data_IF_901743616820
#
_entry.id   IF_901743616820
#
_cell.length_a   1.000
_cell.length_b   1.000
_cell.length_c   1.000
_cell.angle_alpha   90.00
_cell.angle_beta   90.00
_cell.angle_gamma   90.00
#
_symmetry.space_group_name_H-M   'P 1'
#
loop_
_entity.id
_entity.type
_entity.pdbx_description
1 polymer ?
#
# COMPACT_ATOMS: atom_id res chain seq x y z
N UNK A 1 25.51 15.62 -30.34
CA UNK A 1 24.08 15.10 -30.75
C UNK A 1 23.84 13.82 -29.58
N UNK A 2 23.82 12.46 -29.31
CA UNK A 2 23.33 11.43 -29.08
C UNK A 2 22.39 11.45 -27.38
N UNK A 3 22.89 12.59 -26.64
CA UNK A 3 23.22 12.24 -25.57
C UNK A 3 22.20 12.76 -24.59
N UNK A 4 21.32 13.85 -24.93
CA UNK A 4 20.68 15.02 -23.81
C UNK A 4 19.54 14.14 -23.41
N UNK A 5 18.51 13.47 -24.00
CA UNK A 5 17.32 13.35 -23.01
C UNK A 5 17.66 12.04 -21.73
N UNK A 6 18.69 11.20 -21.65
CA UNK A 6 19.00 9.99 -20.77
C UNK A 6 19.65 10.71 -19.62
N UNK A 7 20.81 12.04 -19.76
CA UNK A 7 20.76 12.63 -19.04
C UNK A 7 19.83 13.63 -17.58
N UNK A 8 18.63 14.41 -18.14
CA UNK A 8 17.52 14.66 -17.88
C UNK A 8 17.09 13.64 -16.60
N UNK A 9 17.26 12.91 -16.77
CA UNK A 9 16.47 11.28 -15.64
C UNK A 9 16.33 11.87 -14.15
N UNK A 10 17.87 12.51 -14.24
CA UNK A 10 17.75 12.52 -13.24
C UNK A 10 17.24 13.48 -12.60
N UNK A 11 16.25 14.47 -13.05
CA UNK A 11 15.35 15.24 -12.45
C UNK A 11 14.35 14.42 -11.57
N UNK A 12 14.28 12.94 -12.15
CA UNK A 12 12.97 12.05 -11.75
C UNK A 12 13.04 11.91 -10.48
N UNK A 13 13.80 12.19 -9.19
CA UNK A 13 13.34 12.53 -8.14
C UNK A 13 12.97 13.64 -7.33
N UNK A 14 13.08 15.01 -8.04
CA UNK A 14 12.68 16.22 -7.67
C UNK A 14 11.53 15.87 -7.59
N UNK A 15 11.17 16.87 -6.14
CA UNK A 15 9.97 16.84 -5.85
C UNK A 15 9.80 17.86 -5.24
N UNK A 16 10.60 18.89 -5.16
CA UNK A 16 9.64 20.19 -5.09
C UNK A 16 11.22 21.42 -5.42
N UNK A 17 10.64 22.23 -6.29
CA UNK A 17 11.32 23.16 -6.80
C UNK A 17 11.04 24.74 -6.40
N UNK A 18 11.97 25.64 -5.50
CA UNK A 18 11.57 26.69 -4.31
C UNK A 18 11.95 28.17 -5.47
N UNK A 19 12.75 27.81 -6.84
CA UNK A 19 12.53 28.80 -7.26
C UNK A 19 11.51 28.75 -8.28
N UNK A 20 11.44 29.26 -9.80
CA UNK A 20 10.99 28.77 -10.21
C UNK A 20 11.58 27.49 -11.81
N UNK A 21 10.87 27.08 -12.52
CA UNK A 21 11.14 26.08 -13.59
C UNK A 21 10.86 26.82 -14.72
N UNK A 22 12.52 26.76 -15.88
CA UNK A 22 11.99 27.63 -17.07
C UNK A 22 12.36 26.70 -17.91
N UNK A 23 12.01 26.35 -19.10
CA UNK A 23 12.23 25.42 -20.41
C UNK A 23 12.13 26.00 -21.70
N UNK A 24 12.99 26.61 -22.29
CA UNK A 24 13.35 26.75 -23.50
C UNK A 24 14.39 26.08 -24.38
N UNK A 25 13.97 25.91 -25.67
CA UNK A 25 14.53 25.15 -26.33
C UNK A 25 14.11 23.92 -27.58
N UNK A 26 14.68 23.78 -28.47
CA UNK A 26 13.89 23.02 -29.62
C UNK A 26 14.90 21.53 -29.83
N UNK A 27 14.26 20.52 -29.25
CA UNK A 27 15.32 19.03 -29.83
C UNK A 27 14.26 18.23 -29.77
N UNK A 28 14.78 17.07 -31.21
CA UNK A 28 13.96 17.02 -31.52
C UNK A 28 13.31 15.17 -30.96
N UNK A 29 13.89 14.79 -29.65
CA UNK A 29 13.77 14.41 -28.76
C UNK A 29 13.26 14.05 -27.30
N UNK A 30 13.04 15.59 -27.42
CA UNK A 30 12.71 16.10 -26.02
C UNK A 30 11.82 16.47 -26.60
N UNK A 31 10.34 15.63 -25.98
CA UNK A 31 9.00 15.88 -26.38
C UNK A 31 8.22 16.14 -25.57
N UNK A 32 8.12 15.67 -23.99
CA UNK A 32 7.61 15.99 -22.97
C UNK A 32 8.33 16.09 -21.65
N UNK A 33 8.29 16.68 -20.85
CA UNK A 33 8.32 16.66 -19.41
C UNK A 33 8.58 15.44 -18.42
N UNK A 34 8.54 14.10 -18.87
CA UNK A 34 8.09 12.80 -17.80
C UNK A 34 9.41 12.78 -16.79
N UNK A 35 10.27 13.72 -17.09
CA UNK A 35 11.45 13.71 -16.45
C UNK A 35 11.17 14.12 -14.90
N UNK A 36 10.15 15.46 -14.85
CA UNK A 36 9.51 15.84 -13.72
C UNK A 36 8.37 15.17 -12.93
N UNK A 37 8.60 14.04 -13.51
CA UNK A 37 7.23 13.22 -12.79
C UNK A 37 6.43 12.88 -11.82
N UNK A 38 7.89 12.98 -11.01
CA UNK A 38 7.39 13.63 -9.08
C UNK A 38 7.42 14.82 -8.81
N UNK A 39 7.26 15.73 -9.52
CA UNK A 39 7.51 17.00 -9.17
C UNK A 39 6.13 17.07 -8.60
N UNK A 40 6.14 18.07 -7.03
CA UNK A 40 4.71 18.24 -6.45
C UNK A 40 4.52 19.77 -6.35
N UNK A 41 5.57 20.37 -6.33
CA UNK A 41 5.38 21.57 -5.77
C UNK A 41 6.67 22.87 -6.23
N UNK A 42 5.69 23.78 -6.82
CA UNK A 42 6.76 24.97 -7.87
C UNK A 42 6.57 26.04 -6.60
N UNK A 43 7.52 26.44 -6.01
CA UNK A 43 7.18 27.19 -4.48
C UNK A 43 7.12 28.96 -5.11
N UNK A 44 8.38 28.99 -5.94
CA UNK A 44 7.91 31.04 -6.99
C UNK A 44 8.69 31.48 -5.89
N UNK A 45 9.67 31.40 -5.06
CA UNK A 45 10.41 32.25 -4.17
C UNK A 45 11.19 33.23 -4.77
N UNK A 46 11.50 33.05 -5.95
CA UNK A 46 12.39 33.61 -6.87
C UNK A 46 11.73 33.28 -8.33
N UNK A 47 11.11 34.23 -9.28
CA UNK A 47 10.31 34.18 -10.39
C UNK A 47 11.32 34.93 -11.80
N UNK A 48 11.09 34.30 -13.17
CA UNK A 48 12.03 34.76 -13.82
C UNK A 48 11.59 36.29 -14.25
N UNK A 49 12.73 36.70 -14.62
CA UNK A 49 12.54 38.48 -14.04
C UNK A 49 11.44 39.07 -15.35
N UNK A 50 11.44 38.34 -16.79
CA UNK A 50 10.37 38.94 -17.33
C UNK A 50 9.23 37.81 -17.20
N UNK A 51 7.92 38.52 -16.98
CA UNK A 51 7.00 37.47 -17.31
C UNK A 51 6.40 37.47 -15.35
N UNK A 52 7.31 37.13 -14.59
CA UNK A 52 7.47 37.02 -13.08
C UNK A 52 6.59 35.32 -12.88
N UNK A 53 7.08 34.06 -14.20
CA UNK A 53 7.05 33.50 -14.53
C UNK A 53 7.40 32.39 -13.04
N UNK A 54 6.72 31.48 -12.42
CA UNK A 54 6.91 30.52 -11.54
C UNK A 54 7.42 28.67 -12.33
N UNK A 55 6.29 29.00 -13.40
CA UNK A 55 6.64 28.04 -14.11
C UNK A 55 6.53 28.57 -15.81
N UNK A 56 7.51 28.48 -16.20
CA UNK A 56 7.79 29.07 -17.53
C UNK A 56 7.90 27.73 -18.92
N UNK A 57 7.52 27.83 -19.68
CA UNK A 57 7.69 26.67 -20.76
C UNK A 57 7.62 27.80 -22.47
N UNK A 58 8.64 28.05 -23.11
CA UNK A 58 8.54 28.97 -23.96
C UNK A 58 9.52 28.40 -25.52
N UNK A 59 9.11 28.55 -26.12
CA UNK A 59 9.65 27.77 -27.57
C UNK A 59 10.06 26.95 -27.37
N UNK A 60 9.64 25.78 -27.06
CA UNK A 60 10.11 24.13 -26.76
C UNK A 60 9.64 23.44 -27.92
N UNK A 61 10.00 22.28 -28.22
CA UNK A 61 9.32 20.89 -28.85
C UNK A 61 8.37 20.11 -28.50
N UNK A 62 8.01 20.20 -27.33
CA UNK A 62 7.54 19.70 -26.26
C UNK A 62 5.81 19.25 -27.01
N UNK A 63 5.20 18.26 -26.59
CA UNK A 63 4.32 17.69 -26.97
C UNK A 63 2.89 17.39 -25.98
N UNK A 64 3.52 17.58 -24.99
CA UNK A 64 2.74 16.97 -23.65
C UNK A 64 3.56 17.42 -22.60
N UNK A 65 2.94 17.53 -21.42
CA UNK A 65 3.95 18.18 -19.89
C UNK A 65 4.54 17.05 -19.53
N UNK A 66 3.71 15.92 -18.85
CA UNK A 66 3.82 14.35 -18.30
C UNK A 66 4.24 14.74 -17.06
N UNK A 67 3.57 16.40 -16.41
CA UNK A 67 4.21 16.87 -14.90
C UNK A 67 2.93 15.96 -13.84
N UNK A 68 2.97 14.64 -14.14
CA UNK A 68 1.76 14.17 -13.32
C UNK A 68 1.62 14.82 -11.81
N UNK A 69 2.67 14.16 -11.19
CA UNK A 69 2.70 14.65 -9.79
C UNK A 69 2.45 16.34 -9.27
N UNK A 70 2.37 17.28 -9.96
CA UNK A 70 2.67 18.77 -9.75
C UNK A 70 1.03 18.80 -9.60
N UNK A 71 0.81 19.50 -8.27
CA UNK A 71 -0.21 19.66 -7.70
C UNK A 71 -0.15 21.38 -7.25
N UNK A 72 0.91 21.52 -7.05
CA UNK A 72 0.63 23.03 -6.50
C UNK A 72 1.84 23.82 -7.18
N UNK A 73 1.36 25.38 -7.08
CA UNK A 73 1.91 26.37 -8.14
C UNK A 73 1.75 27.66 -6.63
N UNK A 74 2.90 28.27 -5.85
CA UNK A 74 2.83 28.91 -4.80
C UNK A 74 2.82 30.11 -4.58
N UNK A 75 3.14 30.86 -6.19
CA UNK A 75 3.55 32.15 -6.26
C UNK A 75 3.99 32.14 -7.48
N UNK A 76 3.65 33.29 -8.35
CA UNK A 76 4.34 33.47 -9.45
C UNK A 76 2.78 33.06 -10.87
N UNK A 77 3.60 33.58 -11.81
CA UNK A 77 2.82 33.53 -13.01
C UNK A 77 3.27 31.78 -13.49
N UNK A 78 2.05 31.70 -14.88
CA UNK A 78 2.17 30.17 -15.58
C UNK A 78 2.39 31.18 -16.99
N UNK A 79 3.56 30.80 -17.76
CA UNK A 79 3.83 31.16 -18.64
C UNK A 79 3.77 29.91 -19.59
N UNK A 80 3.17 29.27 -20.62
CA UNK A 80 3.09 28.55 -21.96
C UNK A 80 3.04 28.86 -23.12
N UNK A 81 3.83 29.39 -23.74
CA UNK A 81 3.75 30.26 -25.32
C UNK A 81 4.64 29.77 -26.17
N UNK A 82 4.14 29.94 -27.54
CA UNK A 82 4.86 29.67 -28.75
C UNK A 82 5.62 27.82 -28.24
N UNK A 83 4.71 26.94 -28.46
CA UNK A 83 5.15 25.63 -28.50
C UNK A 83 3.94 25.10 -29.17
N UNK A 84 4.53 24.79 -30.62
CA UNK A 84 3.52 24.68 -32.04
C UNK A 84 3.36 23.31 -31.90
N UNK A 85 3.88 22.77 -31.39
CA UNK A 85 3.57 21.25 -30.79
C UNK A 85 2.27 20.81 -30.06
N UNK A 86 2.17 21.73 -28.89
CA UNK A 86 2.10 21.19 -27.51
C UNK A 86 0.65 21.12 -27.01
N UNK A 87 0.08 19.76 -27.08
CA UNK A 87 -1.60 19.42 -26.94
C UNK A 87 -1.36 19.50 -24.87
N UNK A 88 -2.41 19.50 -24.74
CA UNK A 88 -3.38 19.02 -23.59
C UNK A 88 -3.02 20.22 -22.23
N UNK A 89 -2.40 21.17 -22.31
CA UNK A 89 -2.16 22.00 -21.50
C UNK A 89 -3.65 23.38 -22.11
N UNK A 90 -4.20 23.43 -23.16
CA UNK A 90 -5.25 24.27 -23.04
C UNK A 90 -6.51 24.22 -22.11
N UNK A 91 -6.31 22.92 -22.11
CA UNK A 91 -7.83 22.12 -21.12
C UNK A 91 -7.51 22.01 -19.72
N UNK A 92 -6.81 22.59 -19.30
CA UNK A 92 -5.85 22.39 -17.71
C UNK A 92 -6.25 23.29 -16.96
N UNK A 93 -7.49 22.69 -15.68
CA UNK A 93 -7.63 24.16 -15.02
C UNK A 93 -5.98 24.48 -13.70
N UNK A 94 -5.86 25.30 -14.58
CA UNK A 94 -4.56 26.30 -13.29
C UNK A 94 -4.82 26.80 -12.04
N UNK A 95 -5.96 27.03 -11.92
CA UNK A 95 -6.74 27.62 -10.73
C UNK A 95 -6.88 26.41 -9.82
N UNK A 96 -7.50 24.78 -9.95
CA UNK A 96 -6.67 23.98 -9.28
C UNK A 96 -5.47 23.41 -8.15
N UNK A 97 -4.45 23.95 -8.89
CA UNK A 97 -3.46 24.10 -8.56
C UNK A 97 -2.13 25.24 -7.84
N UNK A 98 -3.07 26.27 -8.49
CA UNK A 98 -2.43 27.92 -8.41
C UNK A 98 -2.99 28.19 -6.46
N UNK A 99 -2.42 28.47 -5.61
CA UNK A 99 -2.18 28.99 -3.94
C UNK A 99 -2.84 30.04 -4.06
N UNK A 100 -2.82 31.25 -5.08
CA UNK A 100 -3.18 32.64 -5.12
C UNK A 100 -4.12 32.89 -6.34
N UNK A 101 -5.14 32.83 -6.15
CA UNK A 101 -6.17 33.13 -7.08
C UNK A 101 -5.70 34.57 -8.10
N UNK A 102 -5.20 35.39 -7.78
CA UNK A 102 -4.65 36.90 -8.55
C UNK A 102 -3.55 35.86 -9.70
N UNK A 103 -2.47 34.62 -9.57
CA UNK A 103 -1.82 34.65 -10.36
C UNK A 103 -1.87 34.50 -11.48
N UNK A 104 -1.12 35.16 -12.35
CA UNK A 104 -1.39 35.07 -13.98
C UNK A 104 -1.17 33.73 -14.93
N UNK A 105 -2.35 33.53 -15.71
CA UNK A 105 -1.71 32.06 -16.33
C UNK A 105 -1.70 32.61 -17.62
N UNK A 106 -0.34 32.43 -18.82
CA UNK A 106 -0.80 32.93 -20.28
C UNK A 106 0.06 32.01 -20.69
N UNK A 107 -1.72 30.93 -21.15
CA UNK A 107 -1.29 30.13 -22.27
C UNK A 107 -1.58 30.27 -23.54
N UNK A 108 -0.84 30.57 -24.55
CA UNK A 108 -1.31 31.16 -25.81
C UNK A 108 -0.66 30.59 -27.29
N UNK A 109 -0.60 30.77 -28.32
CA UNK A 109 0.38 30.39 -29.29
C UNK A 109 1.20 28.69 -29.22
N UNK A 110 -0.42 28.07 -28.53
CA UNK A 110 0.51 26.59 -28.81
C UNK A 110 -0.29 26.17 -29.77
N UNK A 111 -0.42 24.53 -29.69
CA UNK A 111 -1.12 23.99 -30.62
C UNK A 111 -2.68 24.14 -30.14
N UNK A 112 -3.36 24.05 -30.73
CA UNK A 112 -5.00 24.07 -30.89
C UNK A 112 -5.57 23.23 -30.07
N UNK A 113 -6.75 23.09 -29.17
CA UNK A 113 -7.22 22.02 -28.59
C UNK A 113 -8.18 21.15 -29.58
N UNK A 114 -8.72 21.93 -30.76
CA UNK A 114 -9.33 21.07 -31.57
C UNK A 114 -8.26 20.50 -32.66
N UNK A 115 -7.28 20.93 -33.03
CA UNK A 115 -6.15 20.04 -33.71
C UNK A 115 -5.78 18.80 -32.90
N UNK A 116 -5.73 18.69 -31.65
CA UNK A 116 -4.81 18.06 -30.91
C UNK A 116 -6.26 16.97 -30.98
N UNK A 117 -7.73 17.17 -30.73
CA UNK A 117 -8.76 16.53 -30.66
C UNK A 117 -9.17 15.52 -31.79
N UNK A 118 -8.87 15.91 -33.11
CA UNK A 118 -8.97 15.54 -34.49
C UNK A 118 -7.73 14.29 -34.35
N UNK A 119 -6.51 14.58 -34.18
CA UNK A 119 -5.32 13.31 -33.53
C UNK A 119 -5.41 12.40 -32.51
N UNK A 120 -6.95 12.47 -31.76
CA UNK A 120 -7.17 11.44 -30.91
C UNK A 120 -6.47 11.60 -29.48
N UNK A 121 -5.52 13.13 -29.45
CA UNK A 121 -4.73 13.79 -28.27
C UNK A 121 -5.85 14.48 -27.29
N UNK A 122 -6.15 13.23 -26.55
CA UNK A 122 -7.37 14.18 -25.09
C UNK A 122 -6.98 13.51 -24.03
N UNK A 123 -7.73 13.81 -23.39
CA UNK A 123 -7.03 13.41 -21.65
C UNK A 123 -8.36 12.26 -21.57
N UNK A 124 -7.63 11.29 -21.03
CA UNK A 124 -8.34 9.53 -20.65
C UNK A 124 -9.67 10.04 -20.52
N UNK A 125 -10.73 8.93 -20.74
CA UNK A 125 -12.11 9.81 -19.97
C UNK A 125 -12.25 9.15 -18.28
N UNK A 126 -11.20 8.46 -17.97
CA UNK A 126 -10.91 8.48 -16.46
C UNK A 126 -10.86 10.26 -15.13
N UNK A 127 -10.20 11.18 -16.21
CA UNK A 127 -9.64 12.57 -16.16
C UNK A 127 -11.02 13.30 -16.23
N UNK A 128 -11.19 14.12 -15.06
CA UNK A 128 -12.21 14.96 -14.55
C UNK A 128 -12.12 16.17 -15.80
N UNK A 129 -12.80 16.93 -16.09
CA UNK A 129 -12.95 18.27 -16.50
C UNK A 129 -11.69 19.63 -15.97
N UNK A 130 -11.23 19.06 -15.11
CA UNK A 130 -10.20 19.75 -14.59
C UNK A 130 -9.02 19.41 -15.60
N UNK A 131 -8.62 18.48 -16.58
CA UNK A 131 -7.44 18.21 -17.44
C UNK A 131 -6.64 17.63 -17.01
N UNK A 132 -5.52 17.17 -17.46
CA UNK A 132 -4.49 16.00 -18.11
C UNK A 132 -3.30 16.90 -18.36
N UNK A 133 -1.79 16.20 -17.59
CA UNK A 133 -0.62 16.22 -18.21
C UNK A 133 0.08 15.77 -19.49
N UNK A 134 -0.92 14.34 -20.12
CA UNK A 134 -0.72 14.60 -21.12
C UNK A 134 -1.87 12.57 -21.79
N UNK A 135 -1.27 11.69 -22.28
CA UNK A 135 -1.92 11.08 -22.62
C UNK A 135 -2.24 9.44 -21.56
N UNK A 136 -3.47 9.34 -21.25
CA UNK A 136 -3.61 7.86 -19.79
C UNK A 136 -4.41 8.28 -18.90
N UNK A 137 -4.94 7.73 -18.37
CA UNK A 137 -5.28 7.67 -17.02
C UNK A 137 -4.34 8.04 -15.51
N UNK A 138 -3.25 7.80 -15.91
CA UNK A 138 -1.84 8.23 -14.83
C UNK A 138 -1.52 10.15 -15.33
N UNK A 139 -2.70 10.56 -16.23
CA UNK A 139 -1.84 11.72 -16.40
C UNK A 139 -2.69 12.78 -16.38
N UNK A 140 -4.08 12.14 -15.25
CA UNK A 140 -5.16 13.17 -15.39
C UNK A 140 -4.26 14.30 -14.11
N UNK A 141 -5.01 15.25 -13.98
CA UNK A 141 -4.88 16.33 -12.67
C UNK A 141 -5.88 15.93 -11.31
N UNK A 142 -7.13 15.44 -11.85
CA UNK A 142 -7.85 14.73 -10.89
C UNK A 142 -8.98 13.82 -11.34
N UNK A 143 -8.88 12.89 -10.57
CA UNK A 143 -9.68 11.98 -11.41
C UNK A 143 -11.07 11.78 -11.35
N UNK A 144 -12.32 11.45 -12.25
CA UNK A 144 -13.68 11.45 -12.09
C UNK A 144 -14.43 10.69 -11.18
N UNK A 145 -13.70 9.20 -11.09
CA UNK A 145 -14.15 8.20 -10.09
C UNK A 145 -13.08 7.73 -9.29
N UNK A 146 -12.40 7.18 -8.87
CA UNK A 146 -11.50 7.05 -8.08
C UNK A 146 -10.05 7.07 -8.43
N UNK A 147 -8.82 7.11 -7.49
CA UNK A 147 -7.57 7.26 -7.67
C UNK A 147 -7.15 5.82 -7.26
N UNK A 148 -6.07 5.19 -8.08
CA UNK A 148 -5.24 3.98 -7.13
C UNK A 148 -4.12 3.35 -7.94
N UNK A 149 -2.90 3.53 -7.06
CA UNK A 149 -1.19 3.67 -7.31
C UNK A 149 -0.88 4.25 -8.61
N UNK A 150 -1.23 5.39 -8.14
CA UNK A 150 -0.73 6.68 -9.40
C UNK A 150 -1.95 6.81 -10.82
N UNK A 151 -2.97 5.74 -10.65
CA UNK A 151 -3.78 5.73 -12.15
C UNK A 151 -5.21 6.10 -11.63
N UNK A 152 -5.91 6.89 -12.33
CA UNK A 152 -7.15 6.85 -11.85
C UNK A 152 -8.10 6.03 -12.68
N UNK A 153 -9.02 5.07 -12.38
CA UNK A 153 -10.09 4.02 -12.68
C UNK A 153 -11.31 4.54 -12.67
N UNK A 154 -12.61 3.57 -13.02
CA UNK A 154 -13.89 4.38 -13.31
C UNK A 154 -14.61 3.30 -12.01
N UNK A 155 -13.90 1.98 -11.31
CA UNK A 155 -14.12 1.84 -10.18
C UNK A 155 -13.42 0.56 -9.24
N UNK A 156 -13.44 0.51 -7.98
CA UNK A 156 -12.37 -0.42 -7.48
C UNK A 156 -12.74 -1.53 -7.81
N UNK A 157 -14.00 -2.01 -7.94
CA UNK A 157 -14.09 -3.46 -8.32
C UNK A 157 -13.07 -4.56 -9.18
N UNK A 158 -12.50 -3.23 -10.23
CA UNK A 158 -11.46 -3.95 -11.13
C UNK A 158 -10.43 -3.96 -10.63
N UNK A 159 -9.93 -3.96 -8.98
CA UNK A 159 -9.38 -4.26 -8.60
C UNK A 159 -9.26 -5.22 -7.66
N UNK A 160 -8.56 -6.79 -8.24
CA UNK A 160 -8.30 -7.85 -7.31
C UNK A 160 -7.94 -7.21 -5.84
N UNK A 161 -8.63 -7.35 -4.74
CA UNK A 161 -8.48 -7.61 -3.50
C UNK A 161 -8.04 -5.94 -2.87
N UNK A 162 -9.33 -4.99 -3.11
CA UNK A 162 -8.96 -3.63 -3.02
C UNK A 162 -10.77 -3.58 -2.52
N UNK A 163 -10.65 -2.16 -2.07
CA UNK A 163 -11.84 -1.42 -1.32
C UNK A 163 -12.01 -0.31 -1.63
N UNK A 164 -13.15 0.39 -1.60
CA UNK A 164 -13.45 1.59 -1.44
C UNK A 164 -13.24 2.66 -0.07
N UNK A 165 -11.94 3.26 -0.35
CA UNK A 165 -11.44 3.70 1.16
C UNK A 165 -12.34 5.02 1.55
N UNK A 166 -12.76 5.65 0.34
CA UNK A 166 -13.33 6.59 0.29
C UNK A 166 -13.73 7.34 -0.84
N UNK A 167 -14.61 8.26 -1.14
CA UNK A 167 -15.57 8.71 -2.28
C UNK A 167 -14.72 9.17 -3.44
N UNK A 168 -13.80 8.81 -3.45
CA UNK A 168 -12.20 9.19 -4.36
C UNK A 168 -11.36 8.36 -4.71
N UNK A 169 -11.32 7.48 -3.29
CA UNK A 169 -9.92 6.35 -3.43
C UNK A 169 -9.89 5.42 -2.97
N UNK A 170 -9.29 4.01 -3.75
CA UNK A 170 -9.44 2.79 -3.45
C UNK A 170 -7.86 2.43 -2.98
N UNK A 171 -8.11 1.29 -2.21
CA UNK A 171 -7.00 0.66 -1.25
C UNK A 171 -6.86 -0.13 -1.40
N UNK A 172 -5.36 -1.03 -1.44
CA UNK A 172 -5.55 -2.84 -1.38
C UNK A 172 -5.73 -2.92 -0.07
N UNK A 173 -6.64 -4.53 0.35
CA UNK A 173 -6.48 -5.25 1.28
C UNK A 173 -5.48 -5.68 2.54
N UNK A 174 -5.41 -5.98 3.42
CA UNK A 174 -4.68 -6.79 4.06
C UNK A 174 -3.92 -7.77 3.20
N UNK A 175 -3.10 -8.64 3.39
CA UNK A 175 -2.57 -9.55 2.38
C UNK A 175 -3.17 -10.69 3.12
N UNK A 176 -3.76 -10.82 4.47
CA UNK A 176 -4.53 -11.98 4.93
C UNK A 176 -6.17 -12.05 4.59
N UNK A 177 -6.71 -11.08 4.20
CA UNK A 177 -7.64 -10.77 3.65
C UNK A 177 -7.84 -11.18 2.05
N UNK A 178 -9.09 -12.13 1.61
CA UNK A 178 -9.71 -12.38 0.18
C UNK A 178 -9.99 -11.00 -0.01
N UNK A 179 -11.41 -10.69 0.75
CA UNK A 179 -11.85 -9.52 0.80
C UNK A 179 -12.12 -8.38 1.95
N UNK A 180 -12.15 -7.08 2.09
CA UNK A 180 -12.19 -6.53 3.12
C UNK A 180 -13.16 -5.05 2.78
N UNK A 181 -13.50 -4.49 3.97
CA UNK A 181 -13.97 -3.28 4.33
C UNK A 181 -12.89 -1.98 4.71
N UNK A 182 -11.48 -2.54 5.09
CA UNK A 182 -10.93 -1.84 5.92
C UNK A 182 -9.51 -2.53 5.32
N UNK A 183 -8.34 -1.54 6.19
CA UNK A 183 -6.85 -1.99 5.45
C UNK A 183 -6.31 -3.10 6.63
N UNK A 184 -7.13 -3.38 7.54
CA UNK A 184 -6.36 -4.07 8.36
C UNK A 184 -6.83 -5.51 8.68
N UNK A 185 -6.52 -6.54 8.91
CA UNK A 185 -6.38 -7.72 9.11
C UNK A 185 -7.38 -7.99 9.76
N UNK A 186 -8.46 -7.37 10.72
CA UNK A 186 -9.50 -7.15 11.27
C UNK A 186 -10.26 -6.76 10.89
N UNK A 187 -10.11 -6.38 9.38
CA UNK A 187 -11.37 -5.66 8.52
C UNK A 187 -11.54 -6.74 7.41
N UNK A 188 -11.69 -7.86 7.41
CA UNK A 188 -11.32 -8.88 6.51
C UNK A 188 -12.69 -9.58 6.46
N UNK A 189 -13.61 -9.99 5.42
CA UNK A 189 -14.84 -10.47 5.25
C UNK A 189 -14.55 -11.94 5.46
N UNK A 190 -13.47 -12.48 4.62
CA UNK A 190 -13.12 -13.78 4.92
C UNK A 190 -11.60 -13.51 5.00
N UNK A 191 -10.84 -14.33 5.51
CA UNK A 191 -9.55 -14.60 5.24
C UNK A 191 -9.23 -15.64 4.14
N UNK A 192 -7.47 -15.62 4.54
CA UNK A 192 -6.98 -16.22 3.58
C UNK A 192 -6.40 -17.68 4.57
N UNK A 193 -5.97 -17.42 5.34
CA UNK A 193 -6.26 -18.48 5.95
C UNK A 193 -6.84 -18.90 7.39
N UNK A 194 -6.65 -18.24 8.76
CA UNK A 194 -7.39 -18.57 9.93
C UNK A 194 -7.90 -16.98 10.66
N UNK A 195 -8.77 -17.31 11.17
CA UNK A 195 -9.36 -16.44 12.03
C UNK A 195 -9.12 -16.71 13.64
N UNK A 196 -7.86 -15.46 13.92
CA UNK A 196 -7.90 -15.35 15.27
C UNK A 196 -8.92 -14.39 16.09
N UNK A 197 -10.17 -14.85 16.67
CA UNK A 197 -10.75 -13.62 17.13
C UNK A 197 -11.50 -12.28 16.41
N UNK A 198 -11.01 -11.55 15.63
CA UNK A 198 -11.13 -10.72 14.85
C UNK A 198 -10.07 -10.32 13.52
N UNK A 199 -9.36 -10.72 14.15
CA UNK A 199 -7.98 -11.03 12.72
C UNK A 199 -7.80 -11.96 12.03
N UNK A 200 -7.42 -11.85 10.58
CA UNK A 200 -7.46 -12.93 10.31
C UNK A 200 -5.29 -13.08 9.77
N UNK A 201 -5.02 -14.36 10.42
CA UNK A 201 -3.64 -14.91 10.49
C UNK A 201 -2.89 -15.71 9.54
N UNK A 202 -2.25 -15.75 9.40
CA UNK A 202 -1.37 -16.87 8.95
C UNK A 202 -1.28 -18.18 9.32
N UNK A 203 -1.45 -18.16 11.03
CA UNK A 203 -1.47 -19.41 11.69
C UNK A 203 -1.82 -19.33 12.99
N UNK A 204 -2.53 -20.08 13.54
CA UNK A 204 -2.64 -19.90 14.97
C UNK A 204 -1.44 -19.67 16.28
N UNK A 205 -1.76 -18.43 17.19
CA UNK A 205 -0.78 -18.82 18.05
C UNK A 205 -0.46 -19.75 19.20
N UNK A 206 0.34 -20.02 19.09
CA UNK A 206 1.02 -21.58 20.23
C UNK A 206 -0.17 -21.82 20.99
N UNK A 207 -0.58 -21.03 21.77
CA UNK A 207 -2.01 -21.44 22.81
C UNK A 207 -3.27 -21.52 22.58
N UNK A 208 -3.34 -21.20 21.02
CA UNK A 208 -4.66 -21.91 19.88
C UNK A 208 -4.76 -22.89 19.23
N UNK A 209 -5.38 -23.39 18.83
CA UNK A 209 -5.63 -24.35 17.51
C UNK A 209 -6.66 -24.36 16.79
N UNK A 210 -6.47 -24.79 15.54
CA UNK A 210 -7.54 -24.32 14.25
C UNK A 210 -8.20 -25.73 14.33
N UNK A 211 -9.56 -25.43 14.21
CA UNK A 211 -10.55 -25.97 14.25
C UNK A 211 -11.85 -25.05 13.14
N UNK A 212 -11.99 -25.54 11.91
CA UNK A 212 -12.57 -24.89 10.83
C UNK A 212 -12.42 -23.71 10.36
N UNK A 213 -11.16 -23.57 10.30
CA UNK A 213 -10.35 -21.72 9.80
C UNK A 213 -10.51 -20.95 10.77
N UNK A 214 -10.59 -21.44 12.41
CA UNK A 214 -10.91 -20.25 13.38
C UNK A 214 -9.79 -20.86 14.38
N UNK A 215 -9.03 -20.20 15.22
CA UNK A 215 -8.52 -20.78 16.03
C UNK A 215 -9.27 -20.45 17.36
N UNK A 216 -9.12 -21.44 18.11
CA UNK A 216 -9.76 -21.48 19.47
C UNK A 216 -8.99 -21.83 20.39
N UNK A 217 -9.26 -21.48 21.56
CA UNK A 217 -7.99 -21.97 22.88
C UNK A 217 -8.18 -22.79 23.14
N UNK A 218 -6.51 -23.18 23.18
CA UNK A 218 -6.07 -24.57 23.93
C UNK A 218 -6.72 -24.96 25.73
N UNK A 219 -6.91 -26.22 25.78
CA UNK A 219 -7.15 -26.62 27.57
C UNK A 219 -6.20 -25.61 28.25
N UNK A 220 -7.11 -25.20 29.23
CA UNK A 220 -5.84 -24.09 30.00
C UNK A 220 -4.67 -24.98 30.99
N UNK A 221 -4.69 -26.34 30.84
CA UNK A 221 -4.01 -27.12 31.38
C UNK A 221 -2.50 -27.46 30.38
N UNK A 222 -2.58 -27.06 29.06
CA UNK A 222 -1.82 -27.13 27.69
C UNK A 222 -0.58 -26.12 27.74
N UNK A 223 0.07 -26.40 27.28
CA UNK A 223 1.26 -25.69 26.54
C UNK A 223 1.65 -25.82 25.41
N UNK A 224 1.12 -25.30 24.76
CA UNK A 224 0.33 -25.52 22.98
C UNK A 224 -0.21 -26.49 22.82
N UNK A 225 -1.28 -26.80 21.83
CA UNK A 225 -2.07 -27.78 21.33
C UNK A 225 -2.31 -27.56 20.18
N UNK A 226 -2.95 -29.30 19.38
CA UNK A 226 -3.24 -29.57 18.10
C UNK A 226 -4.84 -29.66 18.36
N UNK A 227 -5.64 -29.41 19.67
CA UNK A 227 -7.23 -29.68 19.95
C UNK A 227 -7.50 -29.30 21.41
N UNK A 228 -8.77 -29.28 21.82
CA UNK A 228 -9.24 -28.79 22.70
C UNK A 228 -9.44 -29.66 24.21
N UNK A 229 -8.33 -31.36 23.87
CA UNK A 229 -8.53 -32.01 24.82
C UNK A 229 -7.32 -31.69 26.05
N UNK A 230 -7.22 -32.00 26.89
CA UNK A 230 -6.37 -31.72 28.26
C UNK A 230 -5.36 -32.71 28.25
N UNK A 231 -4.78 -33.70 27.36
CA UNK A 231 -4.47 -35.25 27.20
C UNK A 231 -3.16 -34.79 26.24
N UNK A 232 -2.37 -35.55 26.18
CA UNK A 232 -1.04 -35.05 25.08
C UNK A 232 -1.29 -36.32 23.83
N UNK A 233 -1.34 -35.52 22.65
CA UNK A 233 -1.47 -36.04 21.65
C UNK A 233 -2.28 -35.32 19.99
N UNK A 234 -2.18 -35.97 19.49
CA UNK A 234 -2.95 -35.21 17.85
C UNK A 234 -4.47 -35.15 18.64
N UNK A 235 -4.81 -33.87 18.26
CA UNK A 235 -6.48 -33.47 18.70
C UNK A 235 -6.43 -32.82 20.35
N UNK A 236 -5.09 -33.33 20.97
CA UNK A 236 -4.70 -32.63 22.67
C UNK A 236 -3.22 -31.89 22.69
N UNK A 237 -3.33 -31.52 24.08
CA UNK A 237 -1.83 -30.76 24.27
C UNK A 237 -0.73 -31.56 23.19
N UNK A 238 0.23 -30.36 23.00
CA UNK A 238 1.55 -30.67 22.35
C UNK A 238 2.03 -31.30 23.43
N UNK A 239 2.36 -30.23 24.80
CA UNK A 239 3.18 -30.75 25.89
C UNK A 239 2.25 -29.86 27.27
N UNK A 240 2.35 -30.06 28.35
CA UNK A 240 2.47 -29.54 29.49
C UNK A 240 3.07 -29.75 30.32
N UNK A 241 2.67 -28.43 31.81
CA UNK A 241 3.75 -28.13 32.46
C UNK A 241 4.10 -29.49 33.66
N UNK A 242 3.30 -30.49 33.90
CA UNK A 242 2.42 -31.07 34.98
C UNK A 242 1.27 -32.25 34.61
N UNK A 243 2.06 -33.48 34.58
CA UNK A 243 0.61 -34.19 33.86
C UNK A 243 0.72 -35.43 35.05
N UNK A 244 -0.28 -36.36 35.14
CA UNK A 244 -0.54 -37.47 35.42
C UNK A 244 -0.14 -38.47 34.39
N UNK A 245 0.18 -39.45 35.17
CA UNK A 245 0.79 -40.36 33.87
C UNK A 245 0.37 -41.99 34.64
N UNK A 246 -0.29 -42.93 33.95
CA UNK A 246 -0.75 -44.00 34.14
C UNK A 246 0.65 -45.45 34.04
N UNK A 247 0.88 -46.54 34.53
CA UNK A 247 1.64 -47.44 34.84
C UNK A 247 2.21 -47.81 33.50
N UNK A 248 1.82 -47.37 32.53
CA UNK A 248 2.09 -47.56 31.52
C UNK A 248 2.90 -46.56 30.52
N UNK A 249 3.35 -45.83 31.46
CA UNK A 249 3.85 -44.12 31.19
C UNK A 249 3.20 -43.59 30.16
N UNK A 250 2.09 -43.47 29.84
CA UNK A 250 0.79 -42.83 29.27
C UNK A 250 0.48 -41.55 29.98
N UNK A 251 0.62 -40.63 29.47
CA UNK A 251 -0.36 -39.39 29.56
C UNK A 251 -2.23 -39.38 29.78
N UNK A 252 -2.55 -39.68 31.47
CA UNK A 252 -3.89 -39.74 31.73
C UNK A 252 -4.50 -38.82 31.58
N UNK A 253 -3.80 -37.30 31.99
CA UNK A 253 -4.61 -35.74 31.87
C UNK A 253 -3.03 -34.86 32.07
N UNK A 254 -3.44 -33.55 31.54
CA UNK A 254 -2.68 -32.69 32.03
C UNK A 254 -2.92 -31.95 33.45
N UNK A 255 -2.02 -31.60 33.96
CA UNK A 255 -2.44 -30.34 35.81
C UNK A 255 -1.96 -28.99 34.94
N UNK A 256 -2.48 -27.90 35.89
CA UNK A 256 -1.93 -26.47 35.98
C UNK A 256 -0.05 -26.50 36.60
N UNK A 257 0.42 -25.67 36.12
CA UNK A 257 1.91 -25.34 35.94
C UNK A 257 2.06 -25.50 37.83
N UNK A 258 0.77 -25.08 38.58
CA UNK A 258 1.12 -24.74 40.03
C UNK A 258 0.37 -25.68 40.92
N UNK A 259 -0.18 -26.90 40.32
CA UNK A 259 -0.77 -27.64 40.82
C UNK A 259 -0.07 -28.87 41.66
N UNK A 260 -0.63 -29.30 42.48
CA UNK A 260 0.18 -30.40 43.49
C UNK A 260 -0.74 -31.31 42.78
N UNK A 261 0.89 -32.86 42.73
CA UNK A 261 0.24 -34.21 42.65
C UNK A 261 -1.08 -34.57 43.77
N UNK A 262 -2.25 -35.18 42.94
CA UNK A 262 -3.39 -35.50 43.57
C UNK A 262 -2.80 -36.65 44.99
N UNK A 263 -3.83 -36.64 45.93
CA UNK A 263 -3.60 -37.49 46.96
C UNK A 263 -3.49 -39.01 46.55
N UNK A 264 -2.38 -39.65 47.31
CA UNK A 264 -1.66 -40.97 46.33
C UNK A 264 -1.25 -40.99 44.79
N UNK A 265 -0.74 -39.88 44.51
CA UNK A 265 0.37 -39.84 43.96
C UNK A 265 2.09 -38.78 44.61
N UNK A 266 3.08 -38.89 44.11
CA UNK A 266 4.35 -38.46 43.94
C UNK A 266 4.56 -37.98 42.60
N UNK A 267 5.17 -36.36 42.69
CA UNK A 267 5.79 -35.72 42.09
C UNK A 267 7.32 -36.26 41.71
N UNK A 268 7.44 -36.58 40.05
CA UNK A 268 8.64 -36.51 39.79
C UNK A 268 9.05 -36.03 38.23
N UNK A 269 10.23 -36.23 38.11
CA UNK A 269 10.87 -34.82 36.53
C UNK A 269 11.12 -36.15 35.76
N UNK A 270 10.62 -35.55 34.27
CA UNK A 270 11.35 -36.37 33.29
C UNK A 270 12.39 -35.62 32.59
N UNK A 271 13.40 -37.11 32.37
CA UNK A 271 14.94 -36.49 31.98
C UNK A 271 14.63 -35.17 30.65
N UNK A 272 15.76 -34.65 30.51
CA UNK A 272 15.37 -33.98 29.18
C UNK A 272 15.84 -34.50 27.89
N UNK A 273 16.85 -35.93 28.00
CA UNK A 273 16.96 -36.60 26.78
C UNK A 273 15.80 -37.67 26.83
N UNK A 274 14.83 -37.65 27.52
CA UNK A 274 13.79 -38.51 27.06
C UNK A 274 13.21 -39.13 25.52
N UNK A 275 13.22 -40.32 25.32
CA UNK A 275 12.81 -40.84 23.47
C UNK A 275 11.48 -41.25 23.91
N UNK A 276 11.03 -41.89 24.88
CA UNK A 276 10.38 -42.68 24.82
C UNK A 276 8.17 -42.06 24.61
N UNK A 277 7.22 -42.32 25.45
CA UNK A 277 5.66 -42.36 25.32
C UNK A 277 5.96 -40.70 25.78
N UNK A 278 6.70 -40.41 26.61
CA UNK A 278 7.15 -39.19 28.34
C UNK A 278 7.66 -38.13 27.12
N UNK A 279 8.80 -38.61 25.99
CA UNK A 279 9.35 -37.32 25.23
C UNK A 279 8.55 -35.61 25.21
N UNK A 280 7.61 -35.89 24.75
CA UNK A 280 6.90 -34.03 24.83
C UNK A 280 6.83 -33.50 26.29
N UNK A 281 7.31 -34.43 27.70
CA UNK A 281 6.73 -33.76 28.90
C UNK A 281 8.44 -33.62 29.43
N UNK A 282 9.55 -33.75 28.15
CA UNK A 282 11.19 -33.96 28.87
C UNK A 282 11.57 -32.73 29.32
N UNK A 283 12.11 -32.58 30.84
CA UNK A 283 12.30 -31.62 31.33
C UNK A 283 11.31 -30.78 31.97
N UNK A 284 9.86 -31.58 31.99
CA UNK A 284 8.77 -31.38 32.68
C UNK A 284 8.48 -32.32 33.70
N UNK A 285 7.75 -31.98 34.89
CA UNK A 285 6.88 -32.61 35.99
C UNK A 285 5.88 -33.69 35.81
N UNK A 286 5.91 -35.10 36.31
CA UNK A 286 4.59 -35.99 35.88
C UNK A 286 4.69 -36.62 37.29
N UNK A 287 2.99 -36.61 37.69
CA UNK A 287 2.81 -37.47 38.55
C UNK A 287 2.20 -38.81 38.65
N UNK A 288 3.01 -40.00 39.42
CA UNK A 288 3.34 -41.36 39.35
C UNK A 288 2.41 -41.81 40.75
N UNK A 289 1.43 -42.76 40.52
CA UNK A 289 0.92 -43.60 41.50
C UNK A 289 1.67 -43.91 42.88
N UNK A 290 1.68 -43.76 43.68
CA UNK A 290 2.08 -44.82 44.58
C UNK A 290 2.04 -45.63 44.81
#
# INVERSE_FOLDING_TARGET
YHSIPTQLEVFSTVKEITGYLNIEGIHPRFRNLSYFRNLETIHGRQLMESMFGALAIVKSSLYSLEMRSLKQISAGSVVIQHNRDLCYVGNIRWAAIQVDPEQKVWVNENLRADLCERNGTICSDECSEDGCWGAGADQCLTCTNFYYNGTCIADCRNISNAYQFDNSTCMVCHPECRSCTGPGADHCEECVHVRDEQHCVSECPENKYEEGGVCWKCHPHCEGCTGPKDTIGQGACKTCNLAIINTDATVERCLLKDDKCPDGYYWEYVHPLEQGSLKPLAGKAVCRKC
#
